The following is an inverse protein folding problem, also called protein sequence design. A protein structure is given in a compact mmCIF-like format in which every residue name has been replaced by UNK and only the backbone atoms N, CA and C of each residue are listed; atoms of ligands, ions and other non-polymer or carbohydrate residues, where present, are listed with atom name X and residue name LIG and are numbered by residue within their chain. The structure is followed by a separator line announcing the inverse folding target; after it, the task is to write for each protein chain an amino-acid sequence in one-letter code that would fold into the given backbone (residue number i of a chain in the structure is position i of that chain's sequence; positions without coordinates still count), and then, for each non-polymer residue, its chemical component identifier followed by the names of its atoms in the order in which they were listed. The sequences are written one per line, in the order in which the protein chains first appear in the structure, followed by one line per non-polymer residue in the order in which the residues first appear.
data_IF_577157790400
#
_entry.id   IF_577157790400
#
_cell.length_a   1.000
_cell.length_b   1.000
_cell.length_c   1.000
_cell.angle_alpha   90.00
_cell.angle_beta   90.00
_cell.angle_gamma   90.00
#
_symmetry.space_group_name_H-M   'P 1'
#
loop_
_entity.id
_entity.type
_entity.pdbx_description
1 polymer ?
#
# COMPACT_ATOMS: atom_id res chain seq x y z
N UNK A 1 49.89 23.57 58.27
CA UNK A 1 49.62 22.86 57.18
C UNK A 1 48.30 22.14 57.48
N UNK A 2 47.44 22.86 56.19
CA UNK A 2 45.79 21.99 56.37
C UNK A 2 45.38 22.01 55.10
N UNK A 3 45.12 20.50 54.70
CA UNK A 3 44.81 20.18 53.53
C UNK A 3 43.12 20.43 53.57
N UNK A 4 42.98 21.50 52.56
CA UNK A 4 41.37 21.08 52.25
C UNK A 4 41.11 20.61 50.92
N UNK A 5 40.36 19.64 51.20
CA UNK A 5 39.77 18.25 50.19
C UNK A 5 38.62 18.71 49.41
N UNK A 6 38.40 19.11 48.43
CA UNK A 6 37.25 19.26 47.42
C UNK A 6 36.84 18.45 46.95
N UNK A 7 35.36 17.85 47.14
CA UNK A 7 34.40 17.35 46.54
C UNK A 7 33.86 18.31 45.29
N UNK A 8 34.54 17.62 43.98
CA UNK A 8 34.25 17.43 42.63
C UNK A 8 32.51 16.84 43.08
N UNK A 9 30.93 17.23 42.93
CA UNK A 9 29.97 16.68 42.72
C UNK A 9 30.04 16.65 41.17
N UNK A 10 30.03 15.39 40.45
CA UNK A 10 29.24 14.70 39.35
C UNK A 10 27.83 15.11 39.19
N UNK A 11 27.18 15.93 38.50
CA UNK A 11 26.13 15.79 38.05
C UNK A 11 26.11 15.56 36.95
N UNK A 12 25.36 13.78 36.84
CA UNK A 12 24.67 13.23 35.89
C UNK A 12 23.50 13.55 35.44
N UNK A 13 23.58 14.10 34.10
CA UNK A 13 22.33 14.71 33.52
C UNK A 13 21.58 13.24 32.80
N UNK A 14 20.93 12.93 33.40
CA UNK A 14 19.91 11.90 32.84
C UNK A 14 19.22 11.92 31.53
N UNK A 15 19.67 12.32 30.32
CA UNK A 15 18.91 12.97 29.36
C UNK A 15 17.73 11.74 29.17
N UNK A 16 16.50 11.60 29.49
CA UNK A 16 15.36 10.93 28.94
C UNK A 16 15.37 11.29 27.69
N UNK A 17 15.52 10.47 26.72
CA UNK A 17 14.90 10.33 25.26
C UNK A 17 12.88 10.14 25.44
N UNK A 18 12.78 10.90 25.08
CA UNK A 18 10.75 10.77 25.11
C UNK A 18 10.96 10.59 23.72
N UNK A 19 10.98 9.45 23.33
CA UNK A 19 10.53 8.54 22.09
C UNK A 19 9.16 8.97 21.92
N UNK A 20 8.58 9.78 21.54
CA UNK A 20 7.06 10.16 21.06
C UNK A 20 7.18 9.08 20.10
N UNK A 21 5.78 8.05 20.13
CA UNK A 21 5.45 7.32 19.16
C UNK A 21 4.70 8.41 18.40
N UNK A 22 5.02 8.57 17.52
CA UNK A 22 3.89 9.17 16.42
C UNK A 22 3.30 7.82 15.97
N UNK A 23 1.97 7.73 16.45
CA UNK A 23 0.76 6.94 16.03
C UNK A 23 1.00 7.50 14.56
N UNK A 24 1.54 7.16 13.70
CA UNK A 24 1.00 7.48 12.50
C UNK A 24 0.09 6.85 11.61
N UNK A 25 -0.78 7.76 11.16
CA UNK A 25 -2.27 6.87 10.73
C UNK A 25 -1.67 6.17 9.29
N UNK A 26 -2.51 4.77 9.61
CA UNK A 26 -1.98 3.87 8.10
C UNK A 26 -2.21 4.56 7.04
N UNK A 27 -0.90 4.30 6.08
CA UNK A 27 -1.36 4.88 4.52
C UNK A 27 -2.59 3.97 3.82
N UNK A 28 -3.23 4.77 3.18
CA UNK A 28 -4.74 3.87 3.00
C UNK A 28 -4.59 4.44 1.24
N UNK A 29 -5.67 3.75 0.54
CA UNK A 29 -6.38 3.81 -0.42
C UNK A 29 -7.11 4.88 -0.98
N UNK A 30 -7.78 5.38 -0.24
CA UNK A 30 -8.74 6.28 -0.28
C UNK A 30 -8.72 7.48 -1.42
N UNK A 31 -7.59 8.29 -1.09
CA UNK A 31 -7.28 9.13 -1.79
C UNK A 31 -7.12 8.78 -3.68
N UNK A 32 -6.66 7.54 -3.51
CA UNK A 32 -6.78 6.69 -4.96
C UNK A 32 -7.56 6.22 -5.37
N UNK A 33 -8.34 6.10 -5.29
CA UNK A 33 -9.91 5.04 -5.09
C UNK A 33 -10.34 5.52 -6.42
N UNK A 34 -10.43 6.07 -7.28
CA UNK A 34 -10.62 6.57 -8.79
C UNK A 34 -9.94 6.15 -9.49
N UNK A 35 -8.70 5.50 -9.43
CA UNK A 35 -7.63 5.63 -10.09
C UNK A 35 -7.31 6.77 -10.58
N UNK A 36 -6.07 6.47 -11.72
CA UNK A 36 -5.20 7.74 -12.33
C UNK A 36 -4.19 7.18 -13.27
N UNK A 37 -3.32 8.09 -13.40
CA UNK A 37 -2.11 7.48 -14.08
C UNK A 37 -1.16 6.94 -13.30
N UNK A 38 -0.89 6.37 -14.07
CA UNK A 38 0.80 4.86 -12.87
C UNK A 38 1.35 5.77 -12.17
N UNK A 39 2.01 6.84 -12.92
CA UNK A 39 2.67 8.14 -12.60
C UNK A 39 2.37 8.39 -11.42
N UNK A 40 1.30 8.55 -11.00
CA UNK A 40 1.22 9.38 -9.41
C UNK A 40 0.63 8.06 -8.51
N UNK A 41 0.57 7.40 -9.07
CA UNK A 41 0.94 6.02 -7.76
C UNK A 41 2.24 5.76 -7.76
N UNK A 42 3.44 5.65 -8.67
CA UNK A 42 4.43 5.64 -8.25
C UNK A 42 4.78 5.91 -6.54
N UNK A 43 5.25 7.30 -6.80
CA UNK A 43 5.58 7.73 -5.66
C UNK A 43 5.27 7.61 -4.13
N UNK A 44 3.72 7.13 -4.20
CA UNK A 44 3.10 6.91 -3.22
C UNK A 44 3.46 5.08 -2.61
N UNK A 45 3.69 4.31 -3.69
CA UNK A 45 4.42 2.63 -4.04
C UNK A 45 5.39 3.37 -2.89
N UNK A 46 6.37 4.20 -3.65
CA UNK A 46 8.03 4.01 -3.42
C UNK A 46 7.91 4.60 -1.39
N UNK A 47 7.05 5.50 -1.52
CA UNK A 47 7.35 6.17 0.34
C UNK A 47 6.94 5.01 0.84
N UNK A 48 5.39 4.32 0.62
CA UNK A 48 5.41 3.46 1.63
C UNK A 48 5.99 2.01 1.44
N UNK A 49 6.92 1.58 0.12
CA UNK A 49 7.60 0.57 0.37
C UNK A 49 9.07 0.44 1.19
N UNK A 50 9.59 2.36 1.32
CA UNK A 50 11.02 2.82 1.57
C UNK A 50 10.05 2.60 3.20
N UNK A 51 9.37 3.42 3.80
CA UNK A 51 8.85 3.25 4.87
C UNK A 51 8.80 1.85 6.07
N UNK A 52 8.19 1.04 4.92
CA UNK A 52 8.03 -0.10 5.53
C UNK A 52 6.49 -0.15 6.78
N UNK A 53 5.54 1.16 6.48
CA UNK A 53 4.44 1.19 7.03
C UNK A 53 3.11 0.09 6.59
N UNK A 54 2.26 -0.28 7.56
CA UNK A 54 1.45 -0.94 6.42
C UNK A 54 0.14 -0.02 5.73
N UNK A 55 0.38 -0.61 4.59
CA UNK A 55 -1.02 0.34 3.78
C UNK A 55 -2.05 -0.63 3.47
N UNK A 56 -3.15 0.52 3.74
CA UNK A 56 -4.73 -0.39 3.42
C UNK A 56 -5.44 -0.31 2.58
N UNK A 57 -5.78 -0.99 1.69
CA UNK A 57 -6.82 -1.35 0.98
C UNK A 57 -8.25 -0.89 1.51
N UNK A 58 -9.01 0.19 1.58
CA UNK A 58 -10.08 -0.24 1.71
C UNK A 58 -11.24 0.95 0.69
N UNK A 59 -12.39 0.55 1.12
CA UNK A 59 -13.48 0.59 0.40
C UNK A 59 -13.62 0.48 -1.09
N UNK A 60 -13.47 1.81 -2.09
CA UNK A 60 -13.83 1.43 -3.52
C UNK A 60 -11.94 1.80 -3.85
N UNK A 61 -11.58 0.81 -4.89
CA UNK A 61 -10.38 0.81 -5.33
C UNK A 61 -10.11 0.23 -6.83
N UNK A 62 -10.52 1.68 -7.82
CA UNK A 62 -10.33 0.73 -8.99
C UNK A 62 -9.20 1.26 -10.01
N UNK A 63 -8.75 0.15 -11.37
CA UNK A 63 -8.13 0.53 -11.68
C UNK A 63 -6.73 0.00 -11.13
N UNK A 64 -5.95 1.82 -11.48
CA UNK A 64 -4.41 1.90 -11.05
C UNK A 64 -4.00 1.65 -9.27
N UNK A 65 -5.73 2.26 -8.72
CA UNK A 65 -5.69 1.69 -7.68
C UNK A 65 -5.34 0.07 -7.46
N UNK A 66 -5.42 -0.49 -7.84
CA UNK A 66 -5.23 -2.04 -7.89
C UNK A 66 -3.36 -2.37 -7.50
N UNK A 67 -2.90 -1.34 -8.01
CA UNK A 67 -1.55 -1.36 -8.22
C UNK A 67 -0.54 -1.52 -6.77
N UNK A 68 -1.59 -0.83 -5.72
CA UNK A 68 -1.20 -0.96 -4.22
C UNK A 68 -1.18 -2.43 -3.77
N UNK A 69 -1.50 -3.60 -4.60
CA UNK A 69 -1.70 -5.00 -4.01
C UNK A 69 0.01 -5.19 -4.74
N UNK A 70 0.68 -4.55 -5.03
CA UNK A 70 1.92 -5.03 -4.91
C UNK A 70 3.46 -4.21 -4.31
N UNK A 71 2.33 -3.58 -2.51
CA UNK A 71 2.91 -2.95 -2.12
C UNK A 71 3.32 -4.30 -0.41
N UNK A 72 4.99 -3.92 -0.30
CA UNK A 72 5.52 -4.95 0.40
C UNK A 72 4.69 -5.42 1.63
N UNK A 73 4.14 -4.52 2.59
CA UNK A 73 3.21 -4.63 3.51
C UNK A 73 1.74 -4.02 3.53
N UNK A 74 1.40 -4.45 2.22
CA UNK A 74 -0.26 -4.61 2.40
C UNK A 74 -1.11 -5.79 2.99
N UNK A 75 -2.28 -4.54 3.21
CA UNK A 75 -3.57 -5.33 3.60
C UNK A 75 -4.78 -4.74 3.14
N UNK A 76 -5.74 -6.22 3.39
CA UNK A 76 -6.99 -5.38 1.85
C UNK A 76 -8.30 -5.66 3.24
N UNK A 77 -8.91 -4.64 3.33
CA UNK A 77 -10.25 -4.96 4.14
C UNK A 77 -11.12 -5.43 3.37
N UNK A 78 -11.97 -6.76 4.12
CA UNK A 78 -13.27 -7.11 3.40
C UNK A 78 -13.89 -7.18 2.93
N UNK A 79 -14.49 -5.74 3.23
CA UNK A 79 -15.61 -4.67 3.01
C UNK A 79 -14.93 -3.63 1.62
N UNK A 80 -13.75 -4.19 0.79
CA UNK A 80 -13.07 -3.44 -0.29
C UNK A 80 -13.73 -4.12 -1.26
N UNK A 81 -14.03 -2.77 -2.41
CA UNK A 81 -13.90 -3.27 -3.50
C UNK A 81 -12.97 -2.97 -4.46
N UNK A 82 -12.58 -4.14 -5.33
CA UNK A 82 -11.38 -3.84 -6.04
C UNK A 82 -11.65 -4.26 -7.36
N UNK A 83 -11.41 -3.02 -8.06
CA UNK A 83 -12.33 -3.00 -9.82
C UNK A 83 -11.05 -3.23 -11.05
N UNK A 84 -11.16 -3.68 -11.38
CA UNK A 84 -9.59 -4.18 -13.00
C UNK A 84 -10.17 -4.61 -13.84
N UNK A 85 -8.94 -3.90 -15.05
CA UNK A 85 -9.94 -3.59 -16.32
C UNK A 85 -7.92 -3.73 -16.80
N UNK A 86 -8.29 -3.28 -18.14
CA UNK A 86 -6.93 -3.22 -19.24
C UNK A 86 -6.32 -1.82 -18.90
N UNK A 87 -4.76 -1.82 -19.06
CA UNK A 87 -4.71 0.10 -18.96
C UNK A 87 -4.75 0.16 -20.44
N UNK A 88 -4.97 1.92 -20.50
CA UNK A 88 -5.37 2.88 -21.62
C UNK A 88 -4.63 3.76 -21.64
N UNK A 89 -4.17 4.16 -22.90
CA UNK A 89 -3.37 5.99 -22.95
C UNK A 89 -4.42 6.72 -22.88
N UNK A 90 -3.86 7.91 -23.08
CA UNK A 90 -5.11 9.68 -23.22
C UNK A 90 -6.06 9.27 -24.16
N UNK A 91 -6.14 8.64 -25.05
CA UNK A 91 -7.37 8.41 -26.09
C UNK A 91 -8.25 7.05 -25.67
N UNK A 92 -7.62 6.87 -24.73
CA UNK A 92 -8.40 5.42 -24.08
C UNK A 92 -8.64 4.38 -25.12
N UNK A 93 -7.41 4.30 -25.76
CA UNK A 93 -7.00 3.07 -26.45
C UNK A 93 -6.00 1.67 -25.75
N UNK A 94 -6.42 0.63 -25.03
CA UNK A 94 -6.16 -0.41 -24.85
C UNK A 94 -4.64 -0.56 -24.40
N UNK A 95 -3.53 -1.05 -23.42
CA UNK A 95 -2.10 -0.28 -23.82
C UNK A 95 -1.56 -1.34 -23.02
N UNK A 96 -0.53 -2.21 -23.81
CA UNK A 96 -0.41 -3.35 -23.75
C UNK A 96 0.72 -3.03 -22.36
N UNK A 97 1.44 -1.84 -22.19
CA UNK A 97 2.72 -1.60 -21.07
C UNK A 97 2.10 -1.76 -20.08
N UNK A 98 1.32 -0.55 -20.01
CA UNK A 98 0.19 -0.14 -18.37
C UNK A 98 -0.73 -1.15 -18.20
N UNK A 99 -1.29 -2.43 -19.23
CA UNK A 99 -2.12 -3.29 -18.57
C UNK A 99 -0.43 -4.15 -18.21
N UNK A 100 0.55 -4.61 -18.48
CA UNK A 100 1.80 -5.35 -17.89
C UNK A 100 2.32 -4.93 -16.82
N UNK A 101 2.28 -3.62 -16.45
CA UNK A 101 2.43 -2.84 -15.35
C UNK A 101 1.33 -3.54 -14.78
N UNK A 102 0.07 -2.85 -14.33
CA UNK A 102 -0.75 -3.38 -13.81
C UNK A 102 -0.80 -5.02 -12.94
N UNK A 103 -0.26 -5.66 -13.83
CA UNK A 103 -0.48 -7.00 -13.75
C UNK A 103 0.27 -7.51 -12.82
N UNK A 104 1.95 -6.62 -13.38
CA UNK A 104 3.09 -7.05 -12.00
C UNK A 104 3.13 -6.43 -10.72
N UNK A 105 1.85 -6.24 -10.30
CA UNK A 105 2.15 -5.28 -9.31
C UNK A 105 0.92 -6.52 -8.81
N UNK A 106 0.20 -7.91 -8.99
CA UNK A 106 -0.62 -8.77 -8.49
C UNK A 106 0.35 -9.82 -8.12
N UNK A 107 -0.61 -10.91 -7.39
CA UNK A 107 0.73 -12.27 -6.98
C UNK A 107 0.13 -13.03 -7.86
N UNK A 108 1.14 -13.81 -7.86
CA UNK A 108 0.68 -15.01 -9.38
C UNK A 108 -0.96 -15.60 -9.43
N UNK A 109 -1.57 -15.96 -8.22
CA UNK A 109 -2.71 -16.12 -7.96
C UNK A 109 -3.83 -15.10 -8.55
N UNK A 110 -3.67 -14.27 -8.25
CA UNK A 110 -4.52 -13.14 -8.67
C UNK A 110 -4.50 -12.73 -10.16
N UNK A 111 -2.99 -12.52 -10.37
CA UNK A 111 -2.56 -12.12 -12.12
C UNK A 111 -3.02 -13.33 -12.67
N UNK A 112 -3.12 -14.86 -12.61
CA UNK A 112 -3.24 -15.89 -13.30
C UNK A 112 -4.99 -15.78 -13.80
N UNK A 113 -5.81 -15.78 -12.44
CA UNK A 113 -7.06 -15.32 -12.28
C UNK A 113 -7.54 -14.01 -13.16
N UNK A 114 -6.87 -13.37 -12.97
CA UNK A 114 -7.73 -11.76 -13.81
C UNK A 114 -7.58 -12.18 -15.29
N UNK A 115 -6.18 -12.90 -15.88
CA UNK A 115 -6.05 -12.79 -16.77
C UNK A 115 -7.13 -14.17 -17.59
N UNK A 116 -7.62 -15.52 -17.07
CA UNK A 116 -8.17 -16.29 -17.32
C UNK A 116 -9.09 -15.98 -17.51
N UNK A 117 -9.99 -14.88 -16.97
CA UNK A 117 -11.46 -14.41 -16.59
C UNK A 117 -11.41 -13.32 -18.02
N UNK A 118 -10.70 -12.74 -18.46
CA UNK A 118 -9.95 -11.70 -19.53
C UNK A 118 -10.43 -10.11 -18.76
N UNK A 119 -10.22 -10.34 -17.39
CA UNK A 119 -10.48 -8.81 -16.90
C UNK A 119 -9.10 -7.82 -17.42
N UNK A 120 -8.67 -8.28 -17.95
CA UNK A 120 -7.38 -7.49 -18.20
C UNK A 120 -7.58 -7.11 -19.76
N UNK A 121 -8.66 -7.91 -20.98
CA UNK A 121 -8.71 -7.23 -22.36
C UNK A 121 -9.59 -6.91 -22.32
N UNK A 122 -10.43 -5.56 -21.69
CA UNK A 122 -10.96 -4.66 -22.10
C UNK A 122 -11.17 -3.34 -21.15
N UNK A 123 -11.95 -2.64 -21.40
CA UNK A 123 -11.83 -1.18 -20.51
C UNK A 123 -13.12 -1.36 -19.71
N UNK A 124 -14.05 -2.63 -19.79
CA UNK A 124 -14.87 -2.42 -18.67
C UNK A 124 -14.42 -3.24 -17.32
N UNK A 125 -15.05 -2.73 -16.13
CA UNK A 125 -14.70 -2.83 -15.32
C UNK A 125 -15.08 -3.83 -14.67
N UNK A 126 -13.96 -5.35 -13.86
CA UNK A 126 -14.73 -6.64 -13.54
C UNK A 126 -14.45 -6.31 -11.87
N UNK A 127 -15.36 -6.53 -10.84
CA UNK A 127 -15.03 -6.58 -9.76
C UNK A 127 -14.70 -7.42 -8.77
N UNK A 128 -13.72 -7.62 -8.11
CA UNK A 128 -13.41 -8.59 -6.98
C UNK A 128 -13.72 -7.89 -5.49
N UNK A 129 -14.17 -8.60 -4.82
CA UNK A 129 -14.44 -8.42 -3.05
C UNK A 129 -12.74 -8.74 -2.56
N UNK A 130 -12.96 -7.97 -1.82
CA UNK A 130 -12.37 -8.01 -0.56
C UNK A 130 -12.10 -8.81 0.17
N UNK A 131 -12.98 -9.48 0.93
CA UNK A 131 -12.94 -10.77 0.80
C UNK A 131 -12.33 -11.44 -0.01
N UNK A 132 -12.70 -11.97 -1.47
CA UNK A 132 -12.34 -12.88 -2.65
C UNK A 132 -10.46 -12.69 -2.46
N UNK A 133 -9.89 -11.28 -2.72
CA UNK A 133 -8.98 -10.88 -2.63
C UNK A 133 -7.76 -11.95 -1.30
N UNK A 134 -8.97 -11.72 -0.17
CA UNK A 134 -7.91 -12.32 1.16
C UNK A 134 -8.33 -13.83 0.78
N UNK A 135 -9.50 -14.31 0.27
CA UNK A 135 -9.58 -15.93 0.80
C UNK A 135 -9.42 -16.87 -0.35
N UNK A 136 -9.25 -16.13 -1.63
CA UNK A 136 -8.65 -16.74 -2.57
C UNK A 136 -7.31 -16.63 -3.21
N UNK A 137 -6.89 -15.24 -3.20
CA UNK A 137 -6.15 -14.89 -3.47
C UNK A 137 -4.78 -14.78 -2.48
N UNK A 138 -4.91 -15.15 -1.35
CA UNK A 138 -3.89 -14.75 -0.01
C UNK A 138 -3.21 -13.74 0.28
N UNK A 139 -3.94 -12.63 -0.20
CA UNK A 139 -3.87 -11.40 0.82
C UNK A 139 -4.45 -11.08 2.07
N UNK A 140 -2.91 -10.36 2.73
CA UNK A 140 -3.43 -10.10 4.18
C UNK A 140 -4.94 -9.60 4.51
N UNK A 141 -5.86 -9.46 5.08
CA UNK A 141 -6.37 -9.03 6.22
C UNK A 141 -6.27 -8.01 6.64
N UNK A 142 -7.06 -6.35 6.72
CA UNK A 142 -5.99 -5.65 7.42
C UNK A 142 -6.79 -6.14 8.92
N UNK A 143 -6.21 -5.62 9.90
CA UNK A 143 -5.72 -5.64 11.72
C UNK A 143 -7.47 -4.95 11.78
N UNK A 144 -8.26 -5.41 12.92
CA UNK A 144 -9.19 -4.27 12.84
C UNK A 144 -8.75 -3.36 13.51
N UNK A 145 -9.57 -1.87 14.07
CA UNK A 145 -9.10 -0.76 14.85
C UNK A 145 -10.08 -1.01 15.76
#
# INVERSE_FOLDING_TARGET
MKYLVGFLGALCFASLCLMGSSAGHAATSERFAKGGWIQDFQPEIDRVNASGELFRIKGHCQSNCTLFLGVRNVCVERSARLLFHSGHDRQRRINANSTQRMLNAYNPKLRQYVMDHHYMDTLAFHTISGADIIDKFGYHECPRR
#
